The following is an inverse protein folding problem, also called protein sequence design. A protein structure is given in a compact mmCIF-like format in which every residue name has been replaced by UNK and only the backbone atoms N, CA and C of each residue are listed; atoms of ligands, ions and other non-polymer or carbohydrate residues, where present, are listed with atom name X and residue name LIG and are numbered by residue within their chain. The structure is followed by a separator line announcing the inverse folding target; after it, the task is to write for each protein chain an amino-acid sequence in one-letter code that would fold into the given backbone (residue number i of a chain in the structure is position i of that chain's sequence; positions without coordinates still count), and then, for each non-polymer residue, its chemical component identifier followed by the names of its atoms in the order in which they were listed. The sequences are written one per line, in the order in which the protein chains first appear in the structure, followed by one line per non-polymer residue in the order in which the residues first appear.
data_IF_774829750455
#
_entry.id   IF_774829750455
#
_cell.length_a   1.000
_cell.length_b   1.000
_cell.length_c   1.000
_cell.angle_alpha   90.00
_cell.angle_beta   90.00
_cell.angle_gamma   90.00
#
_symmetry.space_group_name_H-M   'P 1'
#
loop_
_entity.id
_entity.type
_entity.pdbx_description
1 polymer ?
#
# COMPACT_ATOMS: atom_id res chain seq x y z
N UNK A 1 -8.38 -2.09 48.60
CA UNK A 1 -8.12 -1.33 47.36
C UNK A 1 -6.88 -1.89 46.10
N UNK A 2 -5.95 -2.91 46.85
CA UNK A 2 -5.00 -3.66 46.20
C UNK A 2 -5.35 -4.67 45.45
N UNK A 3 -6.79 -4.81 45.64
CA UNK A 3 -6.76 -6.58 44.71
C UNK A 3 -7.61 -6.07 43.21
N UNK A 4 -7.83 -4.82 43.27
CA UNK A 4 -8.56 -3.74 41.90
C UNK A 4 -7.58 -3.42 41.18
N UNK A 5 -6.32 -3.11 41.66
CA UNK A 5 -4.82 -2.86 40.96
C UNK A 5 -3.91 -3.89 39.88
N UNK A 6 -4.36 -4.89 40.57
CA UNK A 6 -3.90 -6.53 39.89
C UNK A 6 -4.56 -6.72 39.32
N UNK A 7 -5.89 -6.49 38.60
CA UNK A 7 -7.12 -7.30 37.84
C UNK A 7 -6.57 -6.05 36.63
N UNK A 8 -6.21 -4.89 36.27
CA UNK A 8 -6.00 -3.63 36.16
C UNK A 8 -4.80 -3.91 35.12
N UNK A 9 -3.95 -4.71 35.39
CA UNK A 9 -2.25 -4.78 34.64
C UNK A 9 -2.42 -5.81 33.91
N UNK A 10 -3.62 -6.87 33.97
CA UNK A 10 -3.31 -8.01 33.28
C UNK A 10 -4.28 -7.54 31.48
N UNK A 11 -5.05 -6.73 31.51
CA UNK A 11 -5.69 -6.54 30.16
C UNK A 11 -4.98 -5.99 29.16
N UNK A 12 -3.21 -5.63 29.56
CA UNK A 12 -2.61 -4.35 28.79
C UNK A 12 -1.22 -5.52 28.06
N UNK A 13 -1.37 -6.64 28.39
CA UNK A 13 -1.19 -7.39 27.53
C UNK A 13 -1.54 -8.57 26.19
N UNK A 14 -2.85 -7.50 25.80
CA UNK A 14 -3.86 -7.70 24.63
C UNK A 14 -2.71 -7.20 23.23
N UNK A 15 -1.64 -8.52 22.47
CA UNK A 15 -0.81 -8.03 21.86
C UNK A 15 -0.91 -6.71 20.82
N UNK A 16 0.16 -6.49 20.66
CA UNK A 16 0.30 -5.58 19.32
C UNK A 16 0.40 -6.83 18.79
N UNK A 17 -0.24 -7.56 17.70
CA UNK A 17 -0.34 -8.56 17.00
C UNK A 17 1.06 -7.70 16.43
N UNK A 18 1.97 -8.14 15.96
CA UNK A 18 2.85 -7.55 14.66
C UNK A 18 2.43 -7.85 13.31
N UNK A 19 1.36 -6.74 13.14
CA UNK A 19 0.92 -7.07 11.91
C UNK A 19 2.60 -7.27 10.57
N UNK A 20 2.48 -8.66 10.13
CA UNK A 20 3.63 -8.46 9.48
C UNK A 20 2.88 -7.55 8.09
N UNK A 21 4.37 -7.14 7.82
CA UNK A 21 4.10 -6.22 6.19
C UNK A 21 3.34 -6.73 5.58
N UNK A 22 2.33 -6.18 5.08
CA UNK A 22 1.82 -7.05 4.18
C UNK A 22 2.73 -7.88 2.75
N UNK A 23 2.14 -9.17 3.35
CA UNK A 23 3.14 -9.92 2.13
C UNK A 23 3.14 -9.73 0.68
N UNK A 24 3.91 -9.49 0.01
CA UNK A 24 3.76 -8.71 -1.34
C UNK A 24 2.84 -9.83 -2.19
N UNK A 25 1.94 -9.06 -2.28
CA UNK A 25 0.76 -9.60 -2.80
C UNK A 25 1.46 -10.63 -3.78
N UNK A 26 1.19 -11.70 -3.95
CA UNK A 26 1.72 -12.92 -4.82
C UNK A 26 1.70 -11.71 -6.06
N UNK A 27 2.70 -12.81 -7.11
CA UNK A 27 2.90 -12.03 -8.55
C UNK A 27 1.92 -13.09 -9.22
N UNK A 28 0.94 -13.21 -8.62
CA UNK A 28 -0.08 -12.93 -9.84
C UNK A 28 0.26 -12.34 -10.93
N UNK A 29 0.02 -12.98 -12.26
CA UNK A 29 0.11 -12.69 -13.80
C UNK A 29 -0.99 -11.34 -13.96
N UNK A 30 -1.27 -10.65 -12.90
CA UNK A 30 -1.49 -9.48 -12.73
C UNK A 30 -0.77 -7.85 -13.77
N UNK A 31 0.10 -8.54 -14.24
CA UNK A 31 0.83 -7.74 -14.79
C UNK A 31 0.25 -7.14 -16.31
N UNK A 32 -0.37 -7.75 -16.81
CA UNK A 32 -1.87 -8.32 -17.92
C UNK A 32 -2.70 -7.01 -18.08
N UNK A 33 -2.80 -6.58 -16.86
CA UNK A 33 -4.24 -6.04 -16.33
C UNK A 33 -3.48 -3.98 -15.88
N UNK A 34 -2.47 -3.94 -16.16
CA UNK A 34 -1.51 -2.79 -15.39
C UNK A 34 -1.30 -1.96 -16.47
N UNK A 35 -1.67 -1.17 -16.76
CA UNK A 35 -1.72 0.19 -17.48
C UNK A 35 -1.08 1.41 -17.19
N UNK A 36 -0.38 1.86 -18.20
CA UNK A 36 0.76 3.05 -17.59
C UNK A 36 -0.23 4.45 -17.98
N UNK A 37 0.00 5.36 -17.11
CA UNK A 37 -0.67 6.89 -17.64
C UNK A 37 0.17 7.51 -17.28
N UNK A 38 0.19 8.63 -18.28
CA UNK A 38 1.31 9.69 -17.89
C UNK A 38 0.30 11.20 -17.83
N UNK A 39 0.07 11.63 -16.95
CA UNK A 39 -0.42 12.73 -16.27
C UNK A 39 0.78 13.95 -17.16
N UNK A 40 0.17 15.14 -18.32
CA UNK A 40 0.83 15.69 -19.35
C UNK A 40 1.47 17.11 -18.37
N UNK A 41 0.39 17.64 -17.54
CA UNK A 41 0.66 18.76 -16.51
C UNK A 41 2.14 18.42 -15.75
N UNK A 42 1.89 17.17 -14.93
CA UNK A 42 2.91 17.13 -13.97
C UNK A 42 4.44 16.25 -14.87
N UNK A 43 3.68 15.43 -16.20
CA UNK A 43 4.61 13.99 -16.56
C UNK A 43 4.55 13.00 -15.40
N UNK A 44 4.37 12.95 -14.36
CA UNK A 44 3.99 12.00 -13.45
C UNK A 44 3.40 10.72 -14.03
N UNK A 45 4.10 9.68 -13.79
CA UNK A 45 3.66 8.26 -14.19
C UNK A 45 3.22 7.33 -13.24
N UNK A 46 1.61 6.85 -14.10
CA UNK A 46 0.66 6.23 -12.69
C UNK A 46 0.97 5.12 -13.15
N UNK A 47 0.13 3.97 -12.75
CA UNK A 47 -0.35 2.46 -12.80
C UNK A 47 -1.68 2.46 -12.34
N UNK A 48 -2.53 2.11 -13.44
CA UNK A 48 -4.02 1.90 -12.93
C UNK A 48 -4.07 0.61 -13.68
N UNK A 49 -4.73 -0.15 -12.36
CA UNK A 49 -5.11 -1.91 -12.49
C UNK A 49 -6.75 -1.48 -13.00
N UNK A 50 -6.83 -2.10 -14.25
CA UNK A 50 -8.35 -1.86 -15.68
C UNK A 50 -9.10 -3.23 -14.62
N UNK A 51 -8.75 -4.56 -14.39
CA UNK A 51 -9.03 -5.10 -13.83
C UNK A 51 -8.63 -5.82 -12.39
N UNK A 52 -9.65 -6.60 -11.61
CA UNK A 52 -9.44 -6.68 -10.26
C UNK A 52 -8.96 -8.27 -10.63
N UNK A 53 -7.37 -8.22 -9.41
CA UNK A 53 -7.24 -9.85 -9.38
C UNK A 53 -6.97 -9.85 -7.69
N UNK A 54 -7.34 -10.45 -7.02
CA UNK A 54 -7.70 -11.24 -6.17
C UNK A 54 -8.41 -10.55 -4.74
N UNK A 55 -8.09 -9.84 -3.82
CA UNK A 55 -8.88 -9.12 -2.57
C UNK A 55 -8.80 -7.90 -2.65
N UNK A 56 -7.90 -7.61 -3.80
CA UNK A 56 -7.73 -5.93 -3.63
C UNK A 56 -8.32 -5.14 -4.61
N UNK A 57 -9.56 -5.48 -5.23
CA UNK A 57 -10.56 -5.26 -5.80
C UNK A 57 -10.43 -4.31 -7.51
N UNK A 58 -11.52 -3.96 -8.26
CA UNK A 58 -11.36 -3.26 -8.82
C UNK A 58 -10.99 -2.21 -9.04
N UNK A 59 -10.06 -1.50 -9.86
CA UNK A 59 -9.47 0.29 -9.73
C UNK A 59 -8.77 0.64 -8.80
N UNK A 60 -7.66 0.94 -9.15
CA UNK A 60 -6.94 1.17 -8.25
C UNK A 60 -5.82 2.32 -9.09
N UNK A 61 -5.46 3.22 -8.53
CA UNK A 61 -4.22 4.00 -9.41
C UNK A 61 -3.24 4.56 -8.25
N UNK A 62 -1.31 3.71 -8.50
CA UNK A 62 -0.45 4.48 -7.79
C UNK A 62 0.49 5.05 -8.41
N UNK A 63 1.07 5.67 -7.84
CA UNK A 63 2.25 6.47 -9.09
C UNK A 63 3.52 5.58 -8.96
N UNK A 64 4.23 5.09 -10.15
CA UNK A 64 4.91 4.74 -10.62
C UNK A 64 6.25 5.00 -10.25
N UNK A 65 7.05 4.20 -9.26
CA UNK A 65 8.36 4.42 -9.22
C UNK A 65 9.81 3.98 -9.94
N UNK A 66 10.66 5.15 -9.63
CA UNK A 66 12.34 4.80 -10.68
C UNK A 66 12.73 3.73 -9.37
N UNK A 67 14.32 3.12 -10.67
CA UNK A 67 14.87 2.40 -9.64
C UNK A 67 15.55 2.59 -8.23
N UNK A 68 15.56 4.19 -8.00
CA UNK A 68 15.73 4.85 -7.02
C UNK A 68 14.86 4.96 -5.84
N UNK A 69 12.80 4.50 -6.09
CA UNK A 69 12.23 4.63 -5.23
C UNK A 69 11.45 5.76 -5.72
N UNK A 70 12.48 6.78 -6.36
CA UNK A 70 11.26 8.09 -6.49
C UNK A 70 10.26 7.79 -7.57
N UNK A 71 9.00 9.09 -7.53
CA UNK A 71 8.23 9.48 -8.37
C UNK A 71 9.07 9.48 -9.84
N UNK A 72 8.19 8.32 -10.86
CA UNK A 72 8.74 8.32 -12.38
C UNK A 72 7.97 9.48 -13.49
N UNK A 73 9.20 10.08 -14.16
CA UNK A 73 8.36 11.04 -14.84
C UNK A 73 8.13 12.39 -13.98
N UNK A 74 7.39 12.45 -12.70
CA UNK A 74 6.71 14.09 -12.71
C UNK A 74 7.96 15.25 -12.18
N UNK A 75 7.98 15.82 -13.11
CA UNK A 75 8.59 17.09 -12.76
C UNK A 75 8.15 18.19 -11.49
N UNK A 76 8.91 18.53 -10.91
CA UNK A 76 8.54 19.70 -9.73
C UNK A 76 7.93 20.71 -10.40
N UNK A 77 6.52 21.08 -9.99
CA UNK A 77 5.68 22.08 -9.91
C UNK A 77 6.35 23.10 -9.12
N UNK A 78 6.36 24.20 -9.39
CA UNK A 78 7.14 25.22 -8.78
C UNK A 78 6.21 26.32 -8.41
#
# INVERSE_FOLDING_TARGET
MKKLLMLLSLMLAVGCEKEDPPTNADKSNSTEYIKVFVDKETGCEYLHKSEGAGYQGYGGMTIRLDESGKPKGCKKIS
#
